data_IF_072663873285
#
_entry.id   IF_072663873285
#
_cell.length_a   1.000
_cell.length_b   1.000
_cell.length_c   1.000
_cell.angle_alpha   90.00
_cell.angle_beta   90.00
_cell.angle_gamma   90.00
#
_symmetry.space_group_name_H-M   'P 1'
#
loop_
_entity.id
_entity.type
_entity.pdbx_description
1 polymer ?
#
# COMPACT_ATOMS: atom_id res chain seq x y z
N UNK A 1 -22.19 -0.58 -6.26
CA UNK A 1 -21.41 -0.38 -6.94
C UNK A 1 -19.85 -1.22 -7.47
N UNK A 2 -19.67 -1.12 -9.00
CA UNK A 2 -19.05 -1.78 -9.42
C UNK A 2 -18.00 -0.83 -10.36
N UNK A 3 -17.03 -1.72 -10.74
CA UNK A 3 -15.20 -1.10 -11.89
C UNK A 3 -15.71 -2.25 -13.05
N UNK A 4 -16.52 -1.77 -14.11
CA UNK A 4 -16.47 -2.38 -14.94
C UNK A 4 -15.42 -2.63 -16.06
N UNK A 5 -14.60 -3.94 -16.36
CA UNK A 5 -13.79 -4.46 -17.48
C UNK A 5 -14.24 -4.25 -18.79
N UNK A 6 -13.39 -3.73 -19.63
CA UNK A 6 -13.26 -4.09 -21.11
C UNK A 6 -12.27 -4.66 -21.40
N UNK A 7 -12.29 -5.92 -21.77
CA UNK A 7 -11.04 -6.38 -21.98
C UNK A 7 -10.38 -5.91 -23.16
N UNK A 8 -9.02 -5.91 -23.72
CA UNK A 8 -8.56 -6.08 -24.98
C UNK A 8 -7.21 -6.71 -24.92
N UNK A 9 -7.27 -6.93 -26.37
CA UNK A 9 -6.24 -7.50 -27.01
C UNK A 9 -4.90 -6.95 -28.31
N UNK A 10 -4.16 -7.41 -28.44
CA UNK A 10 -3.41 -6.87 -29.45
C UNK A 10 -4.75 -6.79 -31.05
N UNK A 11 -6.20 -7.05 -30.92
CA UNK A 11 -6.89 -7.24 -32.10
C UNK A 11 -7.85 -6.05 -32.02
N UNK A 12 -7.90 -5.30 -32.98
CA UNK A 12 -9.09 -4.10 -33.02
C UNK A 12 -10.56 -4.70 -32.75
N UNK A 13 -10.65 -5.85 -33.05
CA UNK A 13 -11.63 -6.25 -33.77
C UNK A 13 -12.00 -7.38 -32.38
N UNK A 14 -11.15 -7.43 -31.34
CA UNK A 14 -11.66 -7.99 -30.17
C UNK A 14 -12.25 -6.77 -29.56
N UNK A 15 -11.81 -5.52 -29.48
CA UNK A 15 -12.36 -4.48 -28.43
C UNK A 15 -13.40 -4.18 -29.22
N UNK A 16 -13.98 -4.08 -30.58
CA UNK A 16 -15.41 -4.02 -31.16
C UNK A 16 -15.98 -5.06 -30.67
N UNK A 17 -16.07 -6.41 -30.20
CA UNK A 17 -16.56 -7.30 -30.03
C UNK A 17 -16.76 -6.85 -28.07
N UNK A 18 -16.13 -6.39 -27.52
CA UNK A 18 -16.33 -6.14 -26.19
C UNK A 18 -17.31 -4.94 -26.30
N UNK A 19 -16.95 -4.10 -26.72
CA UNK A 19 -17.84 -2.73 -27.23
C UNK A 19 -19.39 -3.22 -27.31
N UNK A 20 -19.62 -3.92 -28.11
CA UNK A 20 -20.99 -4.29 -28.65
C UNK A 20 -21.83 -5.04 -27.33
N UNK A 21 -20.72 -5.57 -26.20
CA UNK A 21 -21.54 -6.04 -24.85
C UNK A 21 -21.66 -5.00 -23.94
N UNK A 22 -20.97 -3.99 -23.91
CA UNK A 22 -21.28 -2.77 -23.36
C UNK A 22 -22.64 -2.07 -23.87
N UNK A 23 -22.36 -2.04 -25.15
CA UNK A 23 -23.36 -1.46 -25.64
C UNK A 23 -24.82 -2.23 -25.58
N UNK A 24 -24.67 -3.66 -25.24
CA UNK A 24 -26.11 -4.29 -25.02
C UNK A 24 -26.76 -4.06 -23.71
N UNK A 25 -25.72 -3.74 -22.43
CA UNK A 25 -25.75 -3.35 -21.36
C UNK A 25 -26.17 -1.76 -21.23
N UNK A 26 -25.83 -1.10 -21.98
CA UNK A 26 -26.29 0.07 -21.48
C UNK A 26 -27.75 0.40 -22.46
N UNK A 27 -27.89 0.04 -23.20
CA UNK A 27 -29.16 -0.19 -24.06
C UNK A 27 -30.69 -0.93 -23.84
N UNK A 28 -29.82 -1.92 -22.73
CA UNK A 28 -30.69 -2.76 -21.92
C UNK A 28 -31.05 -2.23 -20.56
N UNK A 29 -30.69 -0.71 -20.57
CA UNK A 29 -30.70 -0.19 -18.56
C UNK A 29 -29.90 -0.59 -18.06
N UNK A 30 -29.20 -1.72 -18.06
CA UNK A 30 -28.64 -2.37 -16.86
C UNK A 30 -26.82 -1.88 -16.63
N UNK A 31 -26.80 -0.46 -17.36
CA UNK A 31 -25.59 0.24 -16.80
C UNK A 31 -26.53 1.77 -16.40
N UNK A 32 -26.21 2.22 -15.08
CA UNK A 32 -26.55 3.39 -14.43
C UNK A 32 -25.24 3.52 -13.53
N UNK A 33 -25.88 4.61 -12.44
CA UNK A 33 -24.87 5.35 -11.29
C UNK A 33 -24.41 4.08 -10.91
N UNK A 34 -24.38 2.95 -10.78
CA UNK A 34 -23.58 1.94 -9.89
C UNK A 34 -22.80 1.66 -10.11
N UNK A 35 -22.27 1.97 -11.64
CA UNK A 35 -20.73 1.97 -12.73
C UNK A 35 -20.25 3.03 -12.55
N UNK A 36 -19.15 2.82 -11.30
CA UNK A 36 -18.56 4.30 -11.23
C UNK A 36 -17.07 4.45 -11.35
N UNK A 37 -16.77 3.16 -12.73
CA UNK A 37 -15.57 3.42 -13.07
C UNK A 37 -15.23 2.23 -14.70
N UNK A 38 -14.55 2.33 -15.36
CA UNK A 38 -14.54 1.42 -16.41
C UNK A 38 -13.04 1.31 -16.66
N UNK A 39 -12.70 -0.10 -16.65
CA UNK A 39 -11.00 0.00 -17.23
C UNK A 39 -11.17 -0.83 -18.48
N UNK A 40 -10.28 -0.37 -19.30
CA UNK A 40 -10.05 -0.67 -21.08
C UNK A 40 -8.75 -1.14 -21.07
N UNK A 41 -9.23 -2.82 -21.38
CA UNK A 41 -7.83 -3.31 -21.19
C UNK A 41 -7.29 -3.30 -19.45
N UNK A 42 -6.53 -4.68 -19.40
CA UNK A 42 -5.95 -5.04 -17.99
C UNK A 42 -4.56 -5.87 -18.95
N UNK A 43 -3.51 -5.24 -18.00
CA UNK A 43 -2.12 -5.83 -18.23
C UNK A 43 -1.98 -6.22 -19.94
N UNK A 44 -2.72 -4.89 -20.73
CA UNK A 44 -2.46 -5.30 -21.78
C UNK A 44 -1.21 -5.01 -22.37
N UNK A 45 -0.65 -4.14 -21.82
CA UNK A 45 0.86 -3.74 -21.98
C UNK A 45 2.00 -4.18 -21.62
N UNK A 46 1.27 -4.84 -20.49
CA UNK A 46 2.57 -5.88 -19.90
C UNK A 46 2.51 -6.78 -20.76
N UNK A 47 1.71 -7.39 -20.81
CA UNK A 47 1.42 -9.16 -21.82
C UNK A 47 2.34 -8.48 -23.15
N UNK A 48 2.49 -7.44 -23.30
CA UNK A 48 3.16 -7.12 -25.21
C UNK A 48 2.13 -7.13 -25.97
N UNK A 49 0.69 -7.35 -25.76
CA UNK A 49 -0.20 -7.40 -26.85
C UNK A 49 0.05 -5.77 -28.09
N UNK A 50 -0.14 -4.91 -27.13
CA UNK A 50 0.21 -3.39 -27.42
C UNK A 50 1.02 -2.37 -26.69
N UNK A 51 0.82 -1.25 -27.46
CA UNK A 51 1.85 -0.37 -27.04
C UNK A 51 0.92 0.65 -26.10
N UNK A 52 1.58 1.26 -25.62
CA UNK A 52 0.95 2.82 -24.68
C UNK A 52 -0.61 3.48 -25.68
N UNK A 53 0.19 3.85 -27.32
CA UNK A 53 -0.47 4.32 -27.94
C UNK A 53 -1.32 4.18 -28.32
N UNK A 54 -1.75 2.21 -28.82
CA UNK A 54 -3.36 1.85 -29.15
C UNK A 54 -3.48 1.97 -27.73
N UNK A 55 -3.42 1.45 -26.76
CA UNK A 55 -4.22 1.44 -25.58
C UNK A 55 -4.51 2.98 -24.94
N UNK A 56 -3.78 4.05 -25.51
CA UNK A 56 -4.82 5.42 -25.29
C UNK A 56 -5.81 5.59 -26.36
N UNK A 57 -5.68 4.42 -27.26
CA UNK A 57 -6.44 4.87 -28.52
C UNK A 57 -7.98 4.22 -28.53
N UNK A 58 -7.92 2.65 -27.76
CA UNK A 58 -8.76 1.83 -27.38
C UNK A 58 -9.95 2.64 -25.97
N UNK A 59 -9.02 3.16 -25.28
CA UNK A 59 -9.45 3.82 -24.10
C UNK A 59 -10.78 5.16 -24.61
N UNK A 60 -10.07 5.76 -25.51
CA UNK A 60 -10.63 7.14 -26.37
C UNK A 60 -11.78 6.62 -26.75
N UNK A 61 -11.89 5.82 -27.56
CA UNK A 61 -13.06 5.04 -28.28
C UNK A 61 -13.96 4.37 -27.21
N UNK A 62 -13.29 3.58 -26.24
CA UNK A 62 -14.33 3.31 -25.21
C UNK A 62 -15.33 4.67 -24.53
N UNK A 63 -14.13 5.29 -24.22
CA UNK A 63 -15.04 6.50 -23.68
C UNK A 63 -15.71 7.46 -24.25
N UNK A 64 -15.12 8.09 -25.48
CA UNK A 64 -15.93 8.46 -26.45
C UNK A 64 -17.72 7.64 -26.52
N UNK A 65 -17.50 6.56 -26.73
CA UNK A 65 -18.50 5.81 -27.25
C UNK A 65 -20.13 5.71 -25.83
N UNK A 66 -19.20 5.57 -24.32
CA UNK A 66 -20.48 6.03 -23.28
C UNK A 66 -20.58 7.08 -23.05
N UNK A 67 -19.85 8.05 -23.31
CA UNK A 67 -20.25 10.18 -23.46
C UNK A 67 -21.10 9.92 -24.43
N UNK A 68 -21.26 9.46 -25.81
CA UNK A 68 -22.34 9.89 -26.75
C UNK A 68 -23.53 9.44 -26.12
N UNK A 69 -23.85 8.44 -25.67
CA UNK A 69 -24.72 7.33 -24.72
C UNK A 69 -25.14 8.73 -23.50
N UNK A 70 -24.83 9.37 -22.99
CA UNK A 70 -25.08 10.28 -22.06
C UNK A 70 -24.10 9.88 -20.84
N UNK A 71 -23.44 8.88 -20.76
CA UNK A 71 -22.73 8.39 -19.55
C UNK A 71 -21.62 8.93 -19.30
N UNK A 72 -20.94 9.05 -18.01
CA UNK A 72 -20.02 10.01 -17.51
C UNK A 72 -19.16 9.24 -16.88
N UNK A 73 -18.94 8.00 -16.68
CA UNK A 73 -18.60 7.14 -15.73
C UNK A 73 -16.70 7.58 -15.98
N UNK A 74 -16.27 7.53 -15.22
CA UNK A 74 -14.53 7.96 -15.04
C UNK A 74 -13.84 6.65 -16.40
N UNK A 75 -12.87 6.63 -16.73
CA UNK A 75 -12.36 5.16 -17.72
C UNK A 75 -10.52 5.58 -17.05
N UNK A 76 -10.12 4.41 -17.07
CA UNK A 76 -8.86 4.51 -16.78
C UNK A 76 -8.31 3.18 -17.62
N UNK A 77 -7.17 2.88 -17.91
CA UNK A 77 -6.16 1.43 -18.58
C UNK A 77 -5.85 0.94 -16.79
N UNK A 78 -5.90 -0.23 -16.83
CA UNK A 78 -5.27 -1.03 -15.89
C UNK A 78 -4.06 -1.87 -16.21
N UNK A 79 -3.13 -1.69 -15.73
CA UNK A 79 -1.53 -2.29 -16.02
C UNK A 79 -0.56 -1.73 -15.00
N UNK A 80 0.28 -2.88 -14.64
CA UNK A 80 1.20 -2.85 -13.65
C UNK A 80 1.93 -0.96 -13.65
N UNK A 81 2.50 -1.10 -12.33
CA UNK A 81 3.08 0.13 -12.18
C UNK A 81 4.47 0.67 -12.54
N UNK A 82 5.25 -0.17 -13.33
CA UNK A 82 6.38 -0.56 -14.55
C UNK A 82 6.15 0.13 -15.93
N UNK A 83 4.61 0.08 -16.42
CA UNK A 83 4.22 0.59 -17.69
C UNK A 83 3.84 1.45 -17.54
N UNK A 84 3.23 2.09 -16.27
CA UNK A 84 2.86 3.51 -15.88
C UNK A 84 3.92 4.65 -15.54
N UNK A 85 5.29 3.97 -15.08
CA UNK A 85 6.32 4.85 -15.20
C UNK A 85 7.06 4.85 -15.93
N UNK A 86 7.45 3.81 -17.42
CA UNK A 86 7.63 4.01 -18.49
C UNK A 86 6.62 4.58 -19.55
N UNK A 87 5.73 5.12 -19.22
CA UNK A 87 5.15 5.53 -19.98
C UNK A 87 3.87 6.60 -19.80
N UNK A 88 4.64 7.80 -19.36
CA UNK A 88 3.50 8.58 -18.42
C UNK A 88 2.72 9.58 -18.76
N UNK A 89 2.72 9.32 -20.01
CA UNK A 89 1.43 9.70 -21.44
C UNK A 89 0.41 8.77 -20.87
N UNK A 90 0.45 8.03 -20.17
CA UNK A 90 -0.73 7.02 -19.94
C UNK A 90 -1.45 7.99 -18.72
N UNK A 91 -0.82 8.52 -17.60
CA UNK A 91 -1.20 9.31 -16.72
C UNK A 91 -2.09 10.32 -17.37
N UNK A 92 -1.41 11.42 -18.20
CA UNK A 92 -2.40 12.28 -18.52
C UNK A 92 -3.72 11.84 -19.42
N UNK A 93 -3.78 10.77 -20.45
CA UNK A 93 -4.88 10.22 -20.54
C UNK A 93 -6.03 9.98 -19.90
N UNK A 94 -5.72 8.73 -18.50
CA UNK A 94 -6.58 8.70 -18.11
C UNK A 94 -7.47 9.27 -16.92
N UNK A 95 -8.74 9.11 -16.82
CA UNK A 95 -9.37 9.87 -15.93
C UNK A 95 -9.16 9.51 -14.22
N UNK A 96 -8.28 8.39 -14.00
CA UNK A 96 -7.87 8.05 -12.69
C UNK A 96 -6.61 7.24 -13.03
N UNK A 97 -5.50 6.99 -12.41
CA UNK A 97 -5.02 5.87 -12.46
C UNK A 97 -4.87 5.02 -12.09
N UNK A 98 -4.94 3.77 -12.60
CA UNK A 98 -5.75 2.19 -11.97
C UNK A 98 -4.30 0.90 -12.15
N UNK A 99 -3.61 0.72 -11.48
CA UNK A 99 -2.74 -0.41 -11.14
C UNK A 99 -2.82 -1.77 -10.34
N UNK A 100 -2.45 -2.37 -11.74
CA UNK A 100 -2.42 -4.05 -11.04
C UNK A 100 -0.91 -4.34 -10.21
N UNK A 101 -1.06 -4.30 -8.85
CA UNK A 101 0.45 -4.95 -7.68
C UNK A 101 0.46 -5.28 -6.99
N UNK A 102 1.29 -6.80 -6.75
CA UNK A 102 1.46 -7.86 -5.83
C UNK A 102 2.76 -8.06 -6.04
N UNK A 103 3.05 -7.87 -4.52
CA UNK A 103 4.23 -7.75 -3.81
C UNK A 103 4.22 -9.21 -3.79
N UNK A 104 3.17 -9.60 -3.67
CA UNK A 104 3.42 -12.11 -3.59
C UNK A 104 4.40 -12.13 -5.11
N UNK A 105 4.10 -11.42 -5.89
CA UNK A 105 4.41 -12.23 -7.13
C UNK A 105 5.67 -11.28 -7.28
N UNK A 106 7.10 -10.98 -6.42
CA UNK A 106 8.01 -10.02 -6.60
C UNK A 106 8.78 -10.98 -5.87
N UNK A 107 8.19 -12.13 -5.24
CA UNK A 107 9.17 -13.13 -4.27
C UNK A 107 8.90 -12.21 -2.75
N UNK A 108 8.26 -11.14 -2.59
CA UNK A 108 8.16 -10.50 -0.98
C UNK A 108 8.08 -11.18 -0.12
N UNK A 109 8.97 -10.92 1.28
CA UNK A 109 8.46 -11.62 2.51
C UNK A 109 7.16 -10.87 2.98
N UNK A 110 6.07 -11.36 3.50
CA UNK A 110 4.89 -11.33 4.09
C UNK A 110 5.32 -10.12 5.31
N UNK A 111 6.22 -9.52 5.72
CA UNK A 111 6.39 -8.89 6.58
C UNK A 111 6.61 -7.22 5.98
N UNK A 112 7.04 -7.51 4.60
CA UNK A 112 7.48 -6.25 3.59
C UNK A 112 6.21 -6.15 2.48
N UNK A 113 5.43 -6.67 2.54
CA UNK A 113 4.39 -6.72 1.71
C UNK A 113 4.06 -5.33 0.86
N UNK A 114 3.37 -4.81 2.00
CA UNK A 114 2.75 -3.31 2.00
C UNK A 114 4.04 -2.43 1.86
N UNK A 115 4.70 -2.16 2.93
CA UNK A 115 6.29 -1.45 2.53
C UNK A 115 6.65 -1.28 1.11
N UNK A 116 6.83 -2.75 0.99
CA UNK A 116 7.22 -3.17 -1.18
C UNK A 116 6.29 -1.75 -2.09
N UNK A 117 4.87 -2.18 -1.75
CA UNK A 117 3.67 -1.96 -2.65
C UNK A 117 3.86 -0.50 -2.29
N UNK A 118 3.73 0.32 -1.28
CA UNK A 118 4.23 1.94 -0.98
C UNK A 118 5.57 2.28 -1.75
N UNK A 119 6.36 1.86 -1.41
CA UNK A 119 7.58 1.94 -2.25
C UNK A 119 7.16 2.39 -4.15
N UNK A 120 7.13 1.10 -4.47
CA UNK A 120 6.65 0.74 -5.75
C UNK A 120 5.54 2.42 -6.48
N UNK A 121 4.74 2.60 -5.61
CA UNK A 121 3.84 3.26 -5.69
C UNK A 121 4.32 5.09 -5.72
N UNK A 122 5.54 5.51 -4.47
CA UNK A 122 5.75 6.26 -4.62
C UNK A 122 6.26 7.26 -5.47
N UNK A 123 7.08 7.35 -6.48
CA UNK A 123 7.05 8.11 -7.69
C UNK A 123 5.87 8.27 -8.89
N UNK A 124 5.30 7.55 -8.92
CA UNK A 124 3.68 6.72 -9.62
C UNK A 124 2.59 8.17 -8.74
N UNK A 125 2.71 7.91 -7.43
CA UNK A 125 2.18 9.10 -6.43
C UNK A 125 2.33 10.29 -6.83
N UNK A 126 3.48 10.56 -6.93
CA UNK A 126 3.99 12.31 -6.93
C UNK A 126 3.53 12.84 -8.40
N UNK A 127 3.76 11.86 -9.41
CA UNK A 127 2.84 12.22 -11.18
C UNK A 127 1.76 12.33 -11.31
N UNK A 128 0.59 11.74 -10.76
CA UNK A 128 -0.29 11.68 -10.66
C UNK A 128 -1.28 12.67 -10.28
N UNK A 129 -0.51 12.93 -8.98
CA UNK A 129 -0.81 13.93 -8.14
C UNK A 129 -0.64 15.32 -8.81
N UNK A 130 0.71 15.65 -9.55
CA UNK A 130 0.79 16.59 -10.01
C UNK A 130 0.02 16.62 -11.73
N UNK A 131 -0.81 15.69 -11.80
CA UNK A 131 -1.99 15.80 -12.72
C UNK A 131 -3.37 16.11 -12.61
N UNK A 132 -3.43 15.84 -10.65
CA UNK A 132 -5.13 15.73 -10.62
C UNK A 132 -5.39 14.54 -10.45
N UNK A 133 -4.63 13.62 -10.45
CA UNK A 133 -4.99 12.32 -10.36
C UNK A 133 -5.06 11.56 -9.41
N UNK A 134 -6.23 11.01 -9.11
CA UNK A 134 -6.07 9.46 -8.07
C UNK A 134 -5.51 8.47 -8.85
N UNK A 135 -5.16 7.46 -7.61
CA UNK A 135 -4.08 6.04 -7.83
C UNK A 135 -5.00 5.48 -7.19
N UNK A 136 -5.52 4.22 -7.92
CA UNK A 136 -6.46 3.33 -7.59
C UNK A 136 -5.61 1.71 -7.54
N UNK A 137 -5.43 1.04 -6.77
CA UNK A 137 -5.13 -0.22 -6.26
C UNK A 137 -5.85 -1.11 -7.29
N UNK A 138 -6.08 -1.54 -8.42
CA UNK A 138 -6.93 -2.40 -8.83
C UNK A 138 -7.15 -3.67 -9.14
N UNK A 139 -6.07 -4.38 -8.65
CA UNK A 139 -5.33 -5.79 -8.16
C UNK A 139 -4.56 -5.93 -7.00
N UNK A 140 -4.64 -6.40 -6.07
CA UNK A 140 -3.80 -7.25 -5.19
C UNK A 140 -3.80 -8.07 -4.43
N UNK A 141 -3.07 -8.81 -3.50
CA UNK A 141 -3.34 -10.13 -2.97
C UNK A 141 -2.45 -10.74 -2.46
N UNK A 142 -2.41 -11.96 -1.77
CA UNK A 142 -1.75 -12.77 -1.29
C UNK A 142 -2.19 -14.33 -1.32
N UNK A 143 -1.46 -15.28 -2.03
CA UNK A 143 -2.14 -16.48 -1.69
C UNK A 143 -2.35 -17.22 -0.64
N UNK A 144 -2.72 -18.20 -0.20
CA UNK A 144 -3.16 -18.86 1.15
C UNK A 144 -2.40 -20.35 1.09
N UNK A 145 -2.17 -20.89 -0.68
CA UNK A 145 -1.82 -21.99 -1.03
C UNK A 145 -1.28 -22.42 -2.40
N UNK A 146 -0.68 -23.40 -2.74
CA UNK A 146 0.16 -23.83 -3.35
C UNK A 146 1.68 -23.45 -3.16
N UNK A 147 2.20 -23.37 -4.62
CA UNK A 147 4.05 -23.03 -4.14
C UNK A 147 4.26 -22.41 -5.78
N UNK A 148 5.26 -21.04 -5.82
CA UNK A 148 6.06 -21.07 -7.17
C UNK A 148 7.44 -20.33 -6.56
N UNK A 149 8.34 -20.85 -7.54
CA UNK A 149 9.95 -20.02 -7.24
C UNK A 149 9.58 -18.93 -7.12
N UNK A 150 8.60 -18.18 -8.26
CA UNK A 150 8.34 -16.82 -8.25
C UNK A 150 7.87 -15.89 -7.45
N UNK A 151 7.26 -16.55 -6.25
CA UNK A 151 6.15 -15.92 -5.41
C UNK A 151 7.05 -16.07 -4.08
N UNK A 152 5.94 -14.99 -3.22
CA UNK A 152 6.41 -14.74 -1.95
C UNK A 152 5.68 -16.03 -1.27
N UNK A 153 6.16 -16.63 -0.01
CA UNK A 153 5.43 -17.72 0.65
C UNK A 153 4.09 -17.75 0.94
N UNK A 154 3.07 -18.47 0.13
CA UNK A 154 1.49 -18.86 0.60
C UNK A 154 1.61 -19.56 1.83
N UNK A 155 0.86 -18.69 2.31
CA UNK A 155 0.06 -19.62 3.93
C UNK A 155 -1.01 -18.59 4.17
N UNK A 156 -2.25 -19.27 4.97
CA UNK A 156 -2.93 -18.99 5.66
C UNK A 156 -2.69 -17.60 6.45
N UNK A 157 -1.64 -18.03 7.08
CA UNK A 157 -0.87 -16.58 7.97
C UNK A 157 -0.87 -15.54 7.40
N UNK A 158 0.32 -15.93 6.21
CA UNK A 158 0.92 -14.89 5.36
C UNK A 158 -0.44 -14.21 4.82
N UNK A 159 -1.34 -14.88 3.96
CA UNK A 159 -2.35 -13.97 3.46
C UNK A 159 -3.39 -13.05 4.64
N UNK A 160 -3.29 -13.64 5.79
CA UNK A 160 -4.39 -12.93 6.54
C UNK A 160 -3.34 -11.74 7.25
N UNK A 161 -1.96 -11.53 7.24
CA UNK A 161 -1.35 -10.72 7.30
C UNK A 161 -0.64 -9.55 6.19
N UNK A 162 -0.94 -10.21 5.39
CA UNK A 162 -0.50 -8.87 4.52
C UNK A 162 -1.92 -8.00 3.97
N UNK A 163 -3.43 -9.14 3.94
CA UNK A 163 -4.54 -8.12 4.27
C UNK A 163 -4.09 -7.41 5.05
N UNK A 164 -4.08 -7.51 6.65
CA UNK A 164 -4.28 -6.81 7.88
C UNK A 164 -3.09 -5.53 7.25
N UNK A 165 -2.08 -5.82 6.84
CA UNK A 165 -1.01 -4.83 6.75
C UNK A 165 -1.28 -3.73 5.35
N UNK A 166 -1.53 -4.04 4.53
CA UNK A 166 -2.45 -3.70 2.97
C UNK A 166 -3.32 -3.08 3.59
N UNK A 167 -4.69 -3.42 4.19
CA UNK A 167 -5.35 -2.46 4.48
C UNK A 167 -5.45 -1.05 5.44
N UNK A 168 -3.99 -1.30 6.07
CA UNK A 168 -3.90 0.09 6.82
C UNK A 168 -3.16 0.76 6.39
N UNK A 169 -2.42 0.39 5.33
CA UNK A 169 -1.56 0.78 4.88
C UNK A 169 -2.03 1.91 3.85
N UNK A 170 -3.16 1.34 3.39
CA UNK A 170 -4.24 1.79 1.93
C UNK A 170 -4.80 2.86 2.61
N UNK A 171 -6.02 3.03 3.42
CA UNK A 171 -6.25 3.51 4.49
C UNK A 171 -5.34 4.70 4.85
N UNK A 172 -4.47 4.41 5.50
CA UNK A 172 -3.61 5.71 5.81
C UNK A 172 -3.47 6.42 4.88
N UNK A 173 -3.28 6.12 3.45
CA UNK A 173 -2.70 7.14 2.40
C UNK A 173 -3.79 7.74 1.29
N UNK A 174 -5.19 6.57 2.01
CA UNK A 174 -6.66 6.92 1.41
C UNK A 174 -6.60 6.51 -0.11
N UNK A 175 -5.87 5.35 -0.37
CA UNK A 175 -6.22 4.86 -1.76
C UNK A 175 -7.76 4.25 -1.38
N UNK A 176 -8.00 4.06 -2.91
CA UNK A 176 -9.00 3.05 -3.14
C UNK A 176 -8.16 1.75 -3.76
N UNK A 177 -8.50 0.81 -3.57
CA UNK A 177 -8.33 -0.47 -3.90
C UNK A 177 -9.24 -1.83 -4.29
N UNK A 178 -8.62 -2.86 -5.12
CA UNK A 178 -9.67 -4.04 -4.90
C UNK A 178 -9.08 -4.98 -4.51
N UNK A 179 -9.41 -6.33 -3.69
CA UNK A 179 -8.70 -7.16 -3.47
C UNK A 179 -9.08 -8.41 -4.42
N UNK A 180 -7.72 -9.15 -5.23
CA UNK A 180 -7.66 -9.70 -5.74
C UNK A 180 -7.57 -11.59 -4.88
N UNK A 181 -8.69 -12.09 -4.60
CA UNK A 181 -10.41 -12.08 -5.41
C UNK A 181 -10.74 -12.69 -4.16
N UNK A 182 -11.99 -12.23 -5.10
CA UNK A 182 -13.35 -12.76 -3.76
C UNK A 182 -13.17 -14.29 -3.53
N UNK A 183 -13.30 -15.33 -4.57
CA UNK A 183 -13.43 -16.62 -4.16
C UNK A 183 -12.04 -17.42 -4.49
N UNK A 184 -11.45 -18.23 -4.01
CA UNK A 184 -10.75 -19.63 -4.71
C UNK A 184 -11.22 -20.00 -5.58
N UNK A 185 -10.22 -20.33 -7.12
CA UNK A 185 -10.45 -20.54 -8.09
C UNK A 185 -9.19 -21.88 -8.95
N UNK A 186 -10.05 -23.32 -7.92
CA UNK A 186 -9.05 -24.07 -8.45
C UNK A 186 -8.54 -24.52 -10.29
N UNK A 187 -9.67 -23.88 -10.98
CA UNK A 187 -9.95 -24.35 -13.03
C UNK A 187 -8.87 -23.47 -13.28
N UNK A 188 -8.17 -22.69 -12.36
CA UNK A 188 -6.94 -21.71 -12.82
C UNK A 188 -5.73 -22.88 -12.97
N UNK A 189 -5.59 -23.30 -12.20
CA UNK A 189 -4.26 -24.66 -12.14
C UNK A 189 -4.73 -25.57 -13.26
N UNK A 190 -6.09 -25.56 -12.67
CA UNK A 190 -6.69 -26.91 -14.35
C UNK A 190 -6.39 -26.55 -15.55
N UNK A 191 -6.13 -25.13 -15.65
CA UNK A 191 -6.04 -24.70 -16.98
C UNK A 191 -4.54 -24.12 -17.18
N UNK A 192 -3.82 -24.77 -16.49
CA UNK A 192 -2.34 -24.67 -16.65
C UNK A 192 -1.59 -23.44 -15.89
N UNK A 193 -2.64 -22.82 -15.12
CA UNK A 193 -1.58 -21.64 -14.22
C UNK A 193 -0.99 -22.54 -13.43
N UNK A 194 0.02 -21.34 -12.12
CA UNK A 194 0.36 -21.72 -11.33
C UNK A 194 -0.36 -22.12 -9.86
N UNK A 195 0.40 -23.07 -9.31
CA UNK A 195 -0.76 -23.50 -7.94
C UNK A 195 -1.07 -22.61 -6.93
N UNK A 196 -0.42 -21.38 -6.88
CA UNK A 196 -0.63 -20.53 -5.96
C UNK A 196 -1.61 -19.64 -6.81
N UNK A 197 -2.33 -19.79 -7.85
CA UNK A 197 -3.64 -18.66 -8.75
C UNK A 197 -4.85 -19.37 -8.28
N UNK A 198 -4.85 -20.72 -7.36
CA UNK A 198 -5.94 -21.56 -6.73
C UNK A 198 -6.48 -20.61 -5.73
N UNK A 199 -5.71 -20.22 -5.23
CA UNK A 199 -6.03 -19.93 -3.50
C UNK A 199 -5.52 -18.20 -2.95
N UNK A 200 -6.28 -17.51 -3.75
CA UNK A 200 -6.48 -15.61 -3.40
C UNK A 200 -7.42 -15.55 -3.00
N UNK A 201 -8.35 -16.51 -2.90
CA UNK A 201 -9.88 -15.89 -2.27
C UNK A 201 -9.93 -15.46 -0.90
N UNK A 202 -10.47 -14.98 -1.09
CA UNK A 202 -11.37 -14.33 0.90
C UNK A 202 -12.38 -15.34 0.81
N UNK A 203 -12.94 -16.20 0.08
CA UNK A 203 -13.97 -17.15 -0.09
C UNK A 203 -13.45 -18.39 -0.47
N UNK A 204 -13.66 -19.82 0.04
CA UNK A 204 -13.29 -21.11 -0.98
C UNK A 204 -14.60 -20.72 -1.95
N UNK A 205 -14.52 -21.53 -2.66
CA UNK A 205 -15.38 -22.22 -3.89
C UNK A 205 -16.79 -22.68 -3.46
N UNK A 206 -16.98 -22.82 -2.16
CA UNK A 206 -18.32 -22.86 -2.00
C UNK A 206 -19.06 -21.49 -1.03
N UNK A 207 -18.54 -20.66 -1.49
CA UNK A 207 -18.76 -19.37 -0.22
C UNK A 207 -18.59 -19.89 0.99
N UNK A 208 -17.74 -20.47 1.32
CA UNK A 208 -17.20 -20.26 2.82
C UNK A 208 -16.31 -19.25 3.11
N UNK A 209 -16.55 -18.13 3.67
CA UNK A 209 -15.27 -17.63 4.00
C UNK A 209 -13.98 -18.30 4.85
N UNK A 210 -13.03 -17.93 4.18
CA UNK A 210 -11.91 -18.71 4.92
C UNK A 210 -11.56 -18.32 6.30
N UNK A 211 -10.90 -19.58 7.05
CA UNK A 211 -10.68 -18.94 8.60
C UNK A 211 -10.15 -18.00 8.86
N UNK A 212 -8.86 -18.11 8.17
CA UNK A 212 -7.95 -16.90 8.46
C UNK A 212 -8.15 -15.28 8.70
N UNK A 213 -9.28 -15.45 7.22
CA UNK A 213 -10.14 -14.10 7.23
C UNK A 213 -11.56 -13.87 8.36
N UNK A 214 -11.90 -14.90 8.82
CA UNK A 214 -12.51 -15.00 9.55
C UNK A 214 -12.44 -14.64 11.14
N UNK A 215 -11.32 -15.56 11.39
CA UNK A 215 -10.50 -14.75 12.92
C UNK A 215 -9.88 -13.40 12.91
N UNK A 216 -9.69 -13.10 11.53
CA UNK A 216 -8.71 -11.39 11.31
C UNK A 216 -9.77 -10.58 12.38
N UNK A 217 -9.02 -10.16 13.47
CA UNK A 217 -9.18 -8.69 13.98
C UNK A 217 -8.43 -7.75 13.34
N UNK A 218 -8.56 -6.52 12.86
CA UNK A 218 -7.92 -5.56 12.37
C UNK A 218 -7.86 -4.86 13.36
N UNK A 219 -6.98 -4.07 14.44
CA UNK A 219 -6.73 -3.15 15.13
C UNK A 219 -6.70 -1.69 14.69
N UNK A 220 -7.53 -0.57 14.79
CA UNK A 220 -7.30 0.84 14.33
C UNK A 220 -5.62 1.49 14.91
N UNK A 221 -5.27 2.00 13.70
CA UNK A 221 -4.23 2.74 14.28
C UNK A 221 -4.20 4.29 14.11
N UNK A 222 -4.09 4.97 14.88
CA UNK A 222 -4.29 6.47 14.64
C UNK A 222 -2.52 7.16 14.44
N UNK A 223 -2.90 8.12 13.78
CA UNK A 223 -1.59 8.53 13.21
C UNK A 223 -1.24 9.70 14.14
N UNK A 224 0.08 9.49 14.39
CA UNK A 224 1.34 10.61 15.70
C UNK A 224 2.01 11.16 15.09
N UNK A 225 2.53 12.42 15.19
CA UNK A 225 3.96 13.13 15.05
C UNK A 225 4.28 12.84 16.54
N UNK A 226 5.25 12.27 16.32
CA UNK A 226 7.02 12.45 17.90
C UNK A 226 7.50 13.65 17.64
N UNK A 227 7.69 14.46 18.62
CA UNK A 227 8.59 15.86 17.82
C UNK A 227 8.82 15.93 19.86
N UNK A 228 10.42 15.77 19.36
CA UNK A 228 11.63 16.09 20.41
C UNK A 228 11.24 17.26 21.13
N UNK A 229 10.73 17.51 22.61
CA UNK A 229 10.83 18.42 23.64
C UNK A 229 12.22 19.86 23.51
N UNK A 230 12.97 18.87 23.94
CA UNK A 230 14.38 19.85 22.89
C UNK A 230 14.46 20.84 21.61
N UNK A 231 14.64 20.00 21.10
CA UNK A 231 14.67 20.58 20.07
C UNK A 231 13.45 20.86 18.74
N UNK A 232 12.11 20.60 19.31
CA UNK A 232 10.93 20.59 18.79
C UNK A 232 10.66 20.39 17.21
N UNK A 233 11.66 19.29 17.08
CA UNK A 233 12.10 19.08 15.78
C UNK A 233 11.23 17.33 15.84
N UNK A 234 10.96 17.13 14.68
CA UNK A 234 9.96 15.89 14.60
C UNK A 234 10.76 14.96 13.97
N UNK A 235 10.68 13.33 14.74
CA UNK A 235 10.94 12.39 14.47
C UNK A 235 10.30 11.90 12.89
N UNK A 236 10.98 12.29 12.07
CA UNK A 236 10.98 11.34 10.34
C UNK A 236 11.76 10.65 9.63
N UNK A 237 11.73 10.01 8.73
CA UNK A 237 11.73 8.38 8.22
C UNK A 237 11.75 8.60 6.33
N UNK A 238 12.79 8.52 6.12
CA UNK A 238 12.83 8.74 4.35
C UNK A 238 13.55 7.32 3.65
N UNK A 239 13.34 6.79 3.05
CA UNK A 239 13.84 5.76 2.08
C UNK A 239 14.85 4.95 3.53
N UNK A 240 14.10 4.37 4.02
CA UNK A 240 15.07 3.84 4.95
C UNK A 240 15.84 4.48 6.68
N UNK A 241 15.86 5.98 6.28
CA UNK A 241 16.80 6.36 7.46
C UNK A 241 15.68 7.46 7.85
N UNK A 242 16.25 7.13 9.23
CA UNK A 242 15.50 8.22 10.40
C UNK A 242 16.35 9.45 10.38
N UNK A 243 15.64 10.49 10.32
CA UNK A 243 16.22 11.74 11.15
C UNK A 243 15.16 12.83 11.76
N UNK A 244 15.45 14.49 12.40
CA UNK A 244 14.74 15.04 12.98
C UNK A 244 14.60 16.13 12.10
N UNK A 245 13.29 16.55 11.47
CA UNK A 245 13.17 17.57 11.01
C UNK A 245 11.89 18.86 11.59
N UNK A 246 12.19 19.78 11.21
CA UNK A 246 10.78 20.80 11.11
C UNK A 246 9.82 20.60 10.55
N UNK A 247 8.44 20.85 10.66
CA UNK A 247 7.31 20.89 10.00
C UNK A 247 7.35 21.02 8.40
N UNK A 248 7.11 19.96 7.86
CA UNK A 248 6.91 20.55 5.91
C UNK A 248 5.50 20.67 5.81
N UNK A 249 5.38 21.68 4.80
CA UNK A 249 4.10 21.58 4.40
C UNK A 249 3.85 20.91 2.51
N UNK A 250 4.93 19.90 2.80
CA UNK A 250 5.28 19.30 1.25
C UNK A 250 4.22 17.80 1.89
N UNK A 251 3.61 17.85 1.26
CA UNK A 251 2.55 16.38 1.33
C UNK A 251 3.26 15.16 1.60
N UNK A 252 4.04 14.74 1.01
CA UNK A 252 5.11 13.87 0.90
C UNK A 252 5.91 13.33 1.80
N UNK A 253 6.71 14.57 2.22
CA UNK A 253 7.50 14.92 3.32
C UNK A 253 6.67 14.77 4.87
N UNK A 254 5.34 15.19 4.76
CA UNK A 254 4.49 15.32 6.10
C UNK A 254 4.41 13.66 6.02
N UNK A 255 4.34 12.55 5.27
CA UNK A 255 4.04 11.49 5.60
C UNK A 255 4.96 11.02 6.37
N UNK A 256 6.10 11.30 6.24
CA UNK A 256 7.93 11.19 6.54
C UNK A 256 7.92 11.17 8.26
N UNK A 257 6.81 12.14 8.46
CA UNK A 257 6.85 12.76 9.88
C UNK A 257 5.47 12.13 10.88
N UNK A 258 5.38 10.84 10.41
CA UNK A 258 4.09 10.55 10.48
C UNK A 258 4.06 9.45 11.00
N UNK A 259 3.82 8.86 12.45
CA UNK A 259 4.16 7.15 12.61
C UNK A 259 2.76 6.63 13.47
N UNK A 260 2.74 5.33 13.60
CA UNK A 260 1.82 4.80 14.45
C UNK A 260 2.31 4.12 15.27
N UNK A 261 1.58 4.08 16.64
CA UNK A 261 1.49 2.93 17.53
C UNK A 261 0.65 1.91 17.43
N UNK A 262 1.30 0.60 17.01
CA UNK A 262 0.36 -0.76 17.03
C UNK A 262 0.46 -1.08 18.92
N UNK A 263 -0.66 -1.08 19.29
CA UNK A 263 -0.95 -1.68 20.49
C UNK A 263 -1.10 -3.16 20.90
N UNK A 264 -1.02 -3.68 19.50
CA UNK A 264 -1.05 -5.31 19.67
C UNK A 264 0.26 -6.03 19.47
N UNK A 265 1.20 -5.23 18.43
CA UNK A 265 2.45 -5.80 18.38
C UNK A 265 3.50 -5.31 18.95
N UNK A 266 3.24 -3.81 19.97
CA UNK A 266 3.80 -2.99 20.21
C UNK A 266 4.87 -2.27 19.81
N UNK A 267 4.44 -2.43 18.31
CA UNK A 267 5.53 -1.51 17.41
C UNK A 267 5.04 0.21 16.92
N UNK A 268 6.39 0.66 16.60
CA UNK A 268 6.04 1.96 16.33
C UNK A 268 6.42 1.72 14.66
N UNK A 269 5.92 2.40 13.45
CA UNK A 269 5.33 2.12 12.02
C UNK A 269 5.18 3.47 11.69
N UNK A 270 6.82 3.53 10.53
CA UNK A 270 6.10 5.02 10.28
C UNK A 270 4.96 4.84 8.69
N UNK A 271 4.52 5.51 8.78
CA UNK A 271 3.43 5.98 7.20
C UNK A 271 4.11 5.90 6.01
N UNK A 272 5.61 6.65 6.22
CA UNK A 272 6.21 6.60 4.37
C UNK A 272 6.34 5.50 4.36
N UNK A 273 6.85 4.19 5.05
CA UNK A 273 7.33 3.03 4.53
C UNK A 273 6.67 2.15 4.66
N UNK A 274 5.67 2.16 6.04
CA UNK A 274 4.78 1.13 6.45
C UNK A 274 5.48 0.52 7.37
N UNK A 275 7.59 0.65 7.33
CA UNK A 275 8.36 -0.31 8.30
C UNK A 275 8.41 0.37 9.45
N UNK A 276 8.86 -0.45 11.12
CA UNK A 276 9.40 -0.48 12.18
C UNK A 276 10.48 0.22 12.50
N UNK A 277 10.18 1.43 13.89
CA UNK A 277 11.64 1.22 14.56
C UNK A 277 12.03 0.56 15.23
N UNK A 278 13.30 0.11 14.95
CA UNK A 278 13.78 -0.91 15.49
C UNK A 278 15.27 -0.80 15.54
N UNK A 279 15.55 -1.08 17.01
CA UNK A 279 16.88 -0.81 16.94
C UNK A 279 17.54 -2.05 18.47
N UNK A 280 18.12 -3.10 17.80
CA UNK A 280 19.05 -4.22 17.79
C UNK A 280 19.98 -4.42 19.02
N UNK A 281 20.81 -3.03 19.18
CA UNK A 281 22.35 -2.81 19.96
C UNK A 281 21.89 -2.52 21.46
N UNK A 282 21.27 -2.94 22.33
CA UNK A 282 21.21 -2.82 23.78
C UNK A 282 22.28 -2.07 24.84
N UNK A 283 22.89 -0.80 24.12
CA UNK A 283 24.00 -0.33 24.93
C UNK A 283 23.92 1.27 24.26
N UNK A 284 24.56 1.80 25.10
CA UNK A 284 24.59 3.76 24.98
C UNK A 284 25.15 3.96 23.32
N UNK A 285 24.28 4.93 22.66
CA UNK A 285 24.49 5.37 21.61
C UNK A 285 24.25 3.53 20.54
N UNK A 286 23.50 2.93 20.75
CA UNK A 286 23.01 1.73 19.86
C UNK A 286 22.37 2.56 18.58
N UNK A 287 22.61 1.71 17.58
CA UNK A 287 21.73 2.12 15.98
C UNK A 287 20.56 1.95 16.44
N UNK A 288 19.45 3.23 16.27
CA UNK A 288 17.89 3.06 15.67
C UNK A 288 17.93 3.48 14.47
N UNK A 289 16.98 2.64 13.97
CA UNK A 289 16.84 2.79 11.84
C UNK A 289 15.15 2.12 12.08
N UNK A 290 14.80 2.07 10.67
CA UNK A 290 13.37 1.23 10.39
C UNK A 290 13.84 0.05 9.85
N UNK A 291 12.94 -0.49 10.39
CA UNK A 291 12.90 -2.37 9.20
C UNK A 291 12.20 -3.00 8.97
N UNK A 292 11.63 -3.74 8.51
CA UNK A 292 10.48 -4.51 8.30
C UNK A 292 9.99 -5.26 9.32
N UNK A 293 8.35 -4.67 9.77
CA UNK A 293 7.75 -5.13 10.53
C UNK A 293 7.83 -6.67 10.97
N UNK A 294 8.66 -6.75 11.92
CA UNK A 294 8.07 -8.74 12.57
C UNK A 294 7.20 -8.63 14.02
N UNK A 295 5.89 -9.19 13.52
CA UNK A 295 5.08 -9.19 14.95
C UNK A 295 5.85 -9.89 16.53
N UNK A 296 6.49 -10.61 16.33
CA UNK A 296 7.31 -11.09 17.36
C UNK A 296 8.59 -10.33 17.47
N UNK A 297 9.34 -9.86 16.88
CA UNK A 297 10.68 -9.22 17.31
C UNK A 297 10.79 -8.02 18.07
N UNK A 298 11.84 -8.82 19.18
CA UNK A 298 12.18 -8.02 20.20
C UNK A 298 12.56 -6.59 20.22
N UNK A 299 13.54 -6.54 19.33
CA UNK A 299 14.29 -5.16 18.84
C UNK A 299 13.35 -4.32 18.55
N UNK A 300 12.33 -4.39 17.83
CA UNK A 300 10.71 -3.63 17.55
C UNK A 300 10.18 -3.41 18.81
N UNK A 301 10.04 -3.10 19.66
CA UNK A 301 8.94 -3.16 20.86
C UNK A 301 9.03 -1.56 21.61
N UNK A 302 8.32 -0.91 21.99
CA UNK A 302 8.49 0.30 22.33
C UNK A 302 7.32 0.59 23.36
N UNK A 303 7.27 1.38 24.02
CA UNK A 303 6.40 1.93 25.18
C UNK A 303 6.33 2.99 25.09
N UNK A 304 5.30 3.92 25.12
CA UNK A 304 5.16 5.66 25.43
C UNK A 304 4.69 5.94 26.85
N UNK A 305 5.82 6.18 27.33
CA UNK A 305 5.90 7.00 28.73
C UNK A 305 5.05 8.27 29.19
N UNK A 306 3.64 8.15 28.72
CA UNK A 306 3.10 9.92 28.47
C UNK A 306 3.38 10.97 30.15
N UNK A 307 3.70 10.63 31.37
CA UNK A 307 3.97 11.14 32.30
C UNK A 307 5.32 11.84 32.14
N UNK A 308 6.50 10.97 31.68
CA UNK A 308 7.88 11.66 31.86
C UNK A 308 8.01 11.91 29.93
N UNK A 309 7.44 11.60 28.82
CA UNK A 309 7.51 11.78 27.62
C UNK A 309 8.67 10.67 27.23
N UNK A 310 8.45 9.59 27.87
CA UNK A 310 10.05 9.18 27.36
C UNK A 310 9.30 7.92 26.48
N UNK A 311 9.80 7.61 25.06
CA UNK A 311 9.94 6.50 24.16
C UNK A 311 10.50 5.40 24.71
N UNK A 312 10.36 4.71 25.56
CA UNK A 312 11.01 3.61 26.02
C UNK A 312 11.26 1.89 25.71
N UNK A 313 12.67 1.54 25.37
CA UNK A 313 12.26 0.37 24.45
C UNK A 313 11.42 -1.05 25.33
N UNK A 314 10.64 -1.42 25.16
CA UNK A 314 9.95 -2.44 25.72
C UNK A 314 10.84 -3.97 26.53
N UNK A 315 11.42 -4.51 25.46
CA UNK A 315 12.80 -5.57 25.94
C UNK A 315 13.53 -5.03 26.45
N UNK A 316 14.53 -4.12 26.16
CA UNK A 316 15.93 -3.12 26.18
C UNK A 316 15.45 -2.54 27.49
N UNK A 317 15.21 -3.42 28.25
CA UNK A 317 14.77 -2.27 30.03
C UNK A 317 16.18 -1.65 30.11
N UNK A 318 15.55 -0.25 30.30
CA UNK A 318 16.62 0.56 30.95
C UNK A 318 17.10 1.54 29.72
N UNK A 319 16.48 1.59 28.65
CA UNK A 319 16.94 2.00 27.43
C UNK A 319 15.63 2.89 27.03
N UNK A 320 16.26 3.95 26.24
CA UNK A 320 15.39 5.52 25.85
C UNK A 320 15.50 5.82 24.47
N UNK A 321 14.67 6.26 23.39
CA UNK A 321 14.70 6.71 22.25
C UNK A 321 15.47 8.19 22.31
N UNK A 322 16.85 8.85 22.19
CA UNK A 322 17.43 9.29 22.32
C UNK A 322 17.68 10.34 20.89
N UNK A 323 17.90 11.54 20.67
CA UNK A 323 18.15 12.64 19.81
C UNK A 323 19.56 12.98 20.20
N UNK A 324 21.01 12.59 19.38
CA UNK A 324 21.73 13.78 20.24
C UNK A 324 22.23 15.14 19.52
N UNK A 325 22.21 15.98 20.14
CA UNK A 325 22.16 17.02 19.04
C UNK A 325 23.72 17.89 18.91
N UNK A 326 24.39 16.82 19.59
CA UNK A 326 25.77 17.16 18.92
C UNK A 326 26.36 16.89 17.85
N UNK A 327 25.68 15.35 17.76
CA UNK A 327 26.06 14.34 16.68
C UNK A 327 24.92 15.10 15.16
N UNK A 328 24.42 16.34 15.04
CA UNK A 328 23.59 16.72 14.24
C UNK A 328 22.35 15.98 13.91
N UNK A 329 21.36 15.54 15.50
CA UNK A 329 20.52 15.31 15.65
C UNK A 329 20.58 13.69 15.97
N UNK A 330 21.23 12.87 15.32
CA UNK A 330 21.37 11.51 15.48
C UNK A 330 20.53 11.15 16.23
N UNK A 331 19.95 9.92 16.18
CA UNK A 331 18.74 9.56 17.15
C UNK A 331 19.70 7.30 17.01
N UNK A 332 19.24 7.53 18.30
CA UNK A 332 20.45 6.68 18.80
C UNK A 332 19.17 5.74 20.11
N UNK A 333 19.66 4.52 20.45
CA UNK A 333 19.18 4.14 21.61
C UNK A 333 20.49 4.34 22.68
N UNK A 334 20.16 5.15 24.06
CA UNK A 334 20.34 5.40 25.13
C UNK A 334 20.29 5.16 26.42
N UNK A 335 20.78 4.99 27.41
CA UNK A 335 20.36 4.76 28.90
C UNK A 335 19.36 5.93 29.03
N UNK A 336 18.23 5.47 30.17
CA UNK A 336 17.44 6.59 30.29
C UNK A 336 17.94 7.23 31.32
N UNK A 337 17.50 8.19 30.53
CA UNK A 337 18.00 9.89 32.11
C UNK A 337 16.87 10.49 32.17
N UNK A 338 16.28 11.06 33.94
CA UNK A 338 15.78 11.79 34.39
C UNK A 338 16.08 13.03 33.62
N UNK A 339 14.66 13.94 33.42
CA UNK A 339 15.20 15.31 32.59
C UNK A 339 15.80 15.73 31.64
N UNK A 340 16.29 14.06 30.99
CA UNK A 340 17.26 14.65 29.56
C UNK A 340 15.90 14.98 28.37
N UNK A 341 16.06 16.36 27.88
CA UNK A 341 15.01 16.77 27.18
C UNK A 341 15.41 16.39 25.50
N UNK A 342 16.23 15.56 25.07
CA UNK A 342 16.90 14.42 23.86
C UNK A 342 16.63 13.29 24.05
N UNK A 343 15.73 13.13 25.54
CA UNK A 343 14.38 11.83 25.46
C UNK A 343 13.35 12.05 25.97
N UNK A 344 12.99 13.09 25.69
CA UNK A 344 11.68 13.75 25.98
C UNK A 344 10.74 14.35 24.30
N UNK A 345 9.55 13.04 24.32
CA UNK A 345 8.70 13.22 22.86
C UNK A 345 7.20 14.22 23.65
N UNK A 346 6.73 14.63 22.45
CA UNK A 346 5.45 15.00 22.61
C UNK A 346 4.95 14.04 21.64
N UNK A 347 4.02 13.00 22.38
CA UNK A 347 2.87 12.28 20.75
C UNK A 347 2.08 13.28 20.84
N UNK A 348 1.80 13.79 19.66
CA UNK A 348 0.42 14.51 19.38
C UNK A 348 -0.66 13.78 17.92
N UNK A 349 -1.34 14.60 17.61
CA UNK A 349 -1.62 14.47 16.12
C UNK A 349 -1.16 15.59 15.47
N UNK A 350 -1.06 14.79 14.30
CA UNK A 350 -0.30 15.60 13.10
C UNK A 350 -0.92 16.68 12.41
N UNK A 351 -2.08 17.04 12.85
CA UNK A 351 -2.97 18.15 12.43
C UNK A 351 -2.96 19.15 13.55
N UNK A 352 -2.46 19.19 14.54
CA UNK A 352 -1.49 20.21 15.74
C UNK A 352 -0.28 20.62 15.55
N UNK A 353 0.64 19.50 15.03
CA UNK A 353 1.78 20.43 14.83
C UNK A 353 2.18 21.63 14.34
#
# INVERSE_FOLDING_TARGET
KVHLGVWTTNSHDYLLQEKAKLAGLIDSGLYDDNVIGLHVGSETIYREEINADTAISYMKEIRDYIHSRGKNTPVSIADVIDIYNTNPQLVDAVDYVSVNQFSFWEHADVNEGAAITLDRLKNLRVLASSRGKNVVISETGWSSGGSDPAAGVASPENQAKFFSDFFQMARSHNFDYYWYVAFDSKWRVTNGGKEVEADFGIFQEDDTMKGNFQGLTIGWKDPRAIRNAGTNLLLSENNGGLYMSSKSNDWLVQEQQVWFFDSATQQVRSKSSDRCLDAYQAWDAGIVHVFRCIDNENNQKWTFEASTGKLKHAVHQGFCLDQDPAQGNKLQLYGCSPNNPNQQWNVIDPANI
#
